data_IF_895661594763
#
_entry.id   IF_895661594763
#
_cell.length_a   1.000
_cell.length_b   1.000
_cell.length_c   1.000
_cell.angle_alpha   90.00
_cell.angle_beta   90.00
_cell.angle_gamma   90.00
#
_symmetry.space_group_name_H-M   'P 1'
#
loop_
_entity.id
_entity.type
_entity.pdbx_description
1 polymer ?
#
# COMPACT_ATOMS: atom_id res chain seq x y z
N UNK A 1 -18.31 -87.47 19.32
CA UNK A 1 -17.52 -85.92 19.15
C UNK A 1 -17.27 -85.22 18.45
N UNK A 2 -17.94 -83.75 19.08
CA UNK A 2 -18.10 -82.93 17.75
C UNK A 2 -17.08 -81.98 18.29
N UNK A 3 -16.48 -81.72 17.06
CA UNK A 3 -15.13 -80.33 17.00
C UNK A 3 -16.04 -78.61 16.58
N UNK A 4 -15.66 -78.19 18.32
CA UNK A 4 -15.79 -76.85 17.68
C UNK A 4 -14.90 -76.47 17.11
N UNK A 5 -14.98 -75.59 15.84
CA UNK A 5 -14.40 -74.30 15.18
C UNK A 5 -14.59 -72.79 15.73
N UNK A 6 -13.78 -72.23 16.16
CA UNK A 6 -13.65 -71.17 16.71
C UNK A 6 -13.10 -70.48 15.76
N UNK A 7 -14.22 -69.26 15.18
CA UNK A 7 -13.88 -68.33 14.02
C UNK A 7 -13.07 -67.27 15.21
N UNK A 8 -11.94 -66.69 14.87
CA UNK A 8 -11.08 -65.63 15.23
C UNK A 8 -11.98 -64.39 14.62
N UNK A 9 -11.86 -63.31 14.88
CA UNK A 9 -12.38 -62.31 14.02
C UNK A 9 -11.28 -61.32 14.65
N UNK A 10 -10.15 -61.17 13.12
CA UNK A 10 -9.13 -60.21 13.57
C UNK A 10 -9.66 -58.88 13.22
N UNK A 11 -10.18 -57.87 14.18
CA UNK A 11 -10.40 -56.08 13.81
C UNK A 11 -9.20 -55.79 13.23
N UNK A 12 -9.68 -55.38 12.09
CA UNK A 12 -8.17 -54.16 11.35
C UNK A 12 -8.59 -52.83 12.23
N UNK A 13 -7.43 -52.39 12.60
CA UNK A 13 -7.64 -51.40 13.80
C UNK A 13 -6.69 -50.34 11.96
N UNK A 14 -7.48 -49.63 11.21
CA UNK A 14 -7.43 -48.51 10.60
C UNK A 14 -6.58 -47.41 11.73
N UNK A 15 -5.40 -47.30 11.53
CA UNK A 15 -4.50 -45.91 12.09
C UNK A 15 -4.75 -45.12 10.71
N UNK A 16 -5.40 -44.26 10.89
CA UNK A 16 -5.23 -42.84 10.14
C UNK A 16 -3.85 -42.41 9.96
N UNK A 17 -2.92 -42.53 9.66
CA UNK A 17 -1.71 -41.73 9.99
C UNK A 17 -2.33 -40.43 9.08
N UNK A 18 -2.41 -39.26 9.99
CA UNK A 18 -2.48 -37.99 9.74
C UNK A 18 -1.23 -38.34 9.29
N UNK A 19 -1.31 -37.36 8.25
CA UNK A 19 -0.27 -36.38 7.72
C UNK A 19 0.13 -35.40 8.69
N UNK A 20 1.72 -35.22 9.06
CA UNK A 20 2.04 -34.36 9.80
C UNK A 20 2.41 -33.29 9.14
N UNK A 21 1.30 -32.16 9.47
CA UNK A 21 1.06 -31.00 8.28
C UNK A 21 2.48 -30.30 8.90
N UNK A 22 3.07 -29.72 7.83
CA UNK A 22 4.50 -29.14 7.72
C UNK A 22 3.98 -27.91 8.63
N UNK A 23 5.73 -27.50 8.45
CA UNK A 23 5.48 -25.64 8.93
C UNK A 23 5.20 -25.35 8.29
N UNK A 24 4.12 -24.01 7.94
CA UNK A 24 3.76 -23.13 6.94
C UNK A 24 4.87 -21.86 7.41
N UNK A 25 5.43 -21.70 6.83
CA UNK A 25 6.29 -20.52 6.38
C UNK A 25 5.71 -19.17 5.68
N UNK A 26 5.79 -18.18 6.32
CA UNK A 26 5.38 -16.61 6.10
C UNK A 26 6.08 -15.59 6.06
N UNK A 27 6.49 -15.34 5.32
CA UNK A 27 7.43 -13.49 4.78
C UNK A 27 6.81 -12.75 4.78
N UNK A 28 6.57 -11.93 6.03
CA UNK A 28 5.66 -10.78 6.08
C UNK A 28 6.90 -8.84 5.89
N UNK A 29 6.45 -8.15 5.67
CA UNK A 29 7.45 -7.16 4.94
C UNK A 29 6.91 -5.92 5.65
N UNK A 30 6.54 -6.23 6.60
CA UNK A 30 6.28 -5.05 7.61
C UNK A 30 7.00 -5.00 9.15
N UNK A 31 8.07 -4.49 9.90
CA UNK A 31 8.03 -4.09 11.13
C UNK A 31 7.52 -2.92 11.60
N UNK A 32 6.90 -2.23 11.41
CA UNK A 32 6.13 -1.17 11.98
C UNK A 32 5.35 -1.89 13.45
N UNK A 33 5.09 -1.22 14.46
CA UNK A 33 4.98 -1.58 15.67
C UNK A 33 3.00 -2.32 15.26
N UNK A 34 2.39 -1.11 14.57
CA UNK A 34 0.48 -1.70 14.54
C UNK A 34 0.81 -2.69 13.03
N UNK A 35 1.17 -2.79 11.76
CA UNK A 35 1.10 -3.55 11.27
C UNK A 35 1.63 -5.05 11.36
N UNK A 36 2.75 -5.05 12.27
CA UNK A 36 3.34 -6.03 13.11
C UNK A 36 2.46 -6.59 13.66
N UNK A 37 2.03 -6.03 14.99
CA UNK A 37 0.65 -6.70 15.83
C UNK A 37 -0.75 -6.82 15.40
N UNK A 38 -0.88 -6.47 14.15
CA UNK A 38 -1.92 -6.60 13.33
C UNK A 38 -1.70 -8.08 13.03
N UNK A 39 -0.55 -8.48 12.18
CA UNK A 39 0.09 -9.66 11.62
C UNK A 39 -0.14 -10.61 12.76
N UNK A 40 0.39 -10.55 13.79
CA UNK A 40 0.89 -11.49 14.68
C UNK A 40 -0.07 -12.13 15.33
N UNK A 41 -1.65 -11.13 15.75
CA UNK A 41 -2.63 -11.16 16.26
C UNK A 41 -3.54 -12.02 15.28
N UNK A 42 -3.12 -12.35 13.91
CA UNK A 42 -4.27 -12.98 12.98
C UNK A 42 -3.03 -14.25 12.67
N UNK A 43 -2.42 -14.10 13.00
CA UNK A 43 -1.34 -15.75 12.92
C UNK A 43 -1.87 -16.35 14.23
N UNK A 44 -1.89 -15.33 15.61
CA UNK A 44 -2.75 -15.89 16.46
C UNK A 44 -4.08 -16.81 16.47
N UNK A 45 -4.71 -16.30 16.31
CA UNK A 45 -5.90 -16.91 15.61
C UNK A 45 -5.98 -17.31 14.56
N UNK A 46 -5.55 -17.80 13.71
CA UNK A 46 -5.28 -18.65 12.67
C UNK A 46 -4.51 -20.16 13.23
N UNK A 47 -3.55 -20.14 13.73
CA UNK A 47 -3.00 -21.35 14.35
C UNK A 47 -4.05 -21.72 15.87
N UNK A 48 -4.91 -20.72 16.83
CA UNK A 48 -5.96 -21.47 17.09
C UNK A 48 -7.08 -22.46 16.49
N UNK A 49 -7.52 -21.41 15.39
CA UNK A 49 -8.47 -22.22 14.42
C UNK A 49 -8.10 -23.36 13.98
N UNK A 50 -6.63 -23.88 13.80
CA UNK A 50 -5.86 -24.67 13.04
C UNK A 50 -4.71 -25.21 13.86
N UNK A 51 -4.81 -26.04 15.16
CA UNK A 51 -4.23 -26.47 16.19
C UNK A 51 -2.98 -27.61 15.24
N UNK A 52 -3.03 -27.85 14.85
CA UNK A 52 -2.31 -28.99 14.04
C UNK A 52 -0.91 -28.12 12.70
N UNK A 53 -1.59 -27.20 12.48
CA UNK A 53 -0.74 -26.24 11.35
C UNK A 53 0.41 -25.22 12.33
N UNK A 54 1.60 -25.74 12.39
CA UNK A 54 2.61 -24.80 13.08
C UNK A 54 2.72 -23.80 12.01
N UNK A 55 2.96 -22.20 12.28
CA UNK A 55 2.94 -21.18 11.49
C UNK A 55 4.56 -20.86 11.63
N UNK A 56 5.69 -20.64 10.63
CA UNK A 56 6.72 -20.11 11.59
C UNK A 56 6.57 -18.68 10.55
N UNK A 57 6.63 -17.58 10.86
CA UNK A 57 6.97 -16.09 10.50
C UNK A 57 7.89 -15.57 10.39
N UNK A 58 8.98 -15.25 9.00
CA UNK A 58 9.64 -14.17 9.11
C UNK A 58 9.54 -12.74 8.75
N UNK A 59 9.62 -11.96 9.83
CA UNK A 59 9.36 -10.79 9.76
C UNK A 59 10.39 -9.78 8.89
N UNK A 60 10.50 -9.24 7.83
CA UNK A 60 11.37 -8.88 7.11
C UNK A 60 11.17 -6.98 7.17
N UNK A 61 12.21 -6.22 7.13
CA UNK A 61 11.94 -4.63 6.72
C UNK A 61 11.87 -4.31 5.50
N UNK A 62 10.48 -3.42 5.42
CA UNK A 62 9.60 -3.22 3.82
C UNK A 62 10.73 -3.32 2.62
N UNK A 63 11.85 -2.75 2.54
CA UNK A 63 12.79 -2.08 2.20
C UNK A 63 13.74 -3.58 1.37
N UNK A 64 14.50 -4.17 2.62
CA UNK A 64 14.94 -5.36 2.45
C UNK A 64 14.76 -6.80 1.48
N UNK A 65 13.18 -6.11 1.83
CA UNK A 65 12.41 -7.54 1.41
C UNK A 65 11.73 -7.02 -0.21
N UNK A 66 11.67 -5.40 -0.41
CA UNK A 66 11.29 -5.49 -2.00
C UNK A 66 12.66 -5.88 -2.43
N UNK A 67 14.35 -5.48 -2.22
CA UNK A 67 15.27 -5.97 -2.93
C UNK A 67 15.19 -7.64 -2.94
N UNK A 68 14.71 -8.03 -1.77
CA UNK A 68 15.19 -9.91 -1.77
C UNK A 68 14.37 -10.34 -2.41
N UNK A 69 12.86 -9.78 -2.45
CA UNK A 69 11.50 -11.05 -3.01
C UNK A 69 12.43 -12.48 -4.05
N UNK A 70 12.44 -11.61 -5.30
CA UNK A 70 12.75 -12.59 -6.21
C UNK A 70 13.79 -13.79 -6.16
N UNK A 71 14.79 -13.49 -4.68
CA UNK A 71 15.57 -14.57 -4.41
C UNK A 71 15.02 -15.23 -3.16
N UNK A 72 13.76 -14.77 -2.43
CA UNK A 72 12.96 -15.99 -1.72
C UNK A 72 12.28 -15.98 -2.83
N UNK A 73 11.65 -16.22 -3.51
CA UNK A 73 10.90 -16.68 -4.57
C UNK A 73 11.63 -17.53 -5.32
N UNK A 74 12.95 -18.03 -5.57
CA UNK A 74 13.35 -18.38 -6.67
C UNK A 74 14.43 -19.53 -5.77
N UNK A 75 14.92 -19.19 -4.73
CA UNK A 75 15.93 -20.07 -3.98
C UNK A 75 15.31 -20.41 -2.81
N UNK A 76 14.70 -19.89 -1.75
CA UNK A 76 14.10 -20.44 -0.62
C UNK A 76 12.66 -20.13 -0.11
N UNK A 77 11.92 -20.37 -1.27
CA UNK A 77 10.25 -20.33 -0.75
C UNK A 77 9.82 -20.21 0.11
N UNK A 78 9.34 -19.02 0.68
CA UNK A 78 8.15 -19.21 1.87
C UNK A 78 6.51 -19.99 1.21
N UNK A 79 5.97 -20.47 2.02
CA UNK A 79 4.45 -20.66 1.37
C UNK A 79 3.76 -19.53 1.27
N UNK A 80 3.68 -18.63 1.81
CA UNK A 80 3.33 -17.13 2.06
C UNK A 80 4.41 -16.00 1.70
N UNK A 81 3.91 -15.08 0.88
CA UNK A 81 4.46 -13.79 1.33
C UNK A 81 3.63 -12.59 1.07
N UNK A 82 4.26 -11.71 1.83
CA UNK A 82 3.11 -10.31 1.66
C UNK A 82 3.83 -9.85 0.27
N UNK A 83 3.18 -9.09 -0.90
CA UNK A 83 3.54 -8.24 -2.01
C UNK A 83 2.35 -7.86 -2.36
N UNK A 84 2.67 -6.58 -3.66
CA UNK A 84 1.92 -5.74 -4.22
C UNK A 84 1.10 -6.29 -5.03
N UNK A 85 0.13 -5.92 -4.97
CA UNK A 85 -0.64 -6.29 -6.58
C UNK A 85 -0.04 -5.63 -7.90
N UNK A 86 -1.03 -5.70 -8.77
CA UNK A 86 -1.14 -4.74 -10.32
C UNK A 86 0.09 -5.19 -10.76
N UNK A 87 0.64 -4.44 -11.88
CA UNK A 87 1.93 -4.08 -12.33
C UNK A 87 3.09 -4.63 -11.33
N UNK A 88 3.05 -4.52 -10.08
CA UNK A 88 4.46 -4.65 -8.85
C UNK A 88 4.35 -6.66 -8.91
N UNK A 89 3.22 -7.14 -9.14
CA UNK A 89 2.85 -8.36 -9.24
C UNK A 89 3.35 -9.08 -10.53
N UNK A 90 2.75 -8.48 -11.56
CA UNK A 90 2.83 -8.88 -12.77
C UNK A 90 3.91 -9.86 -13.80
N UNK A 91 5.77 -8.98 -12.97
CA UNK A 91 7.08 -9.59 -13.82
C UNK A 91 6.83 -11.01 -12.91
N UNK A 92 6.62 -11.25 -11.28
CA UNK A 92 6.77 -12.65 -10.96
C UNK A 92 5.76 -13.65 -11.19
N UNK A 93 4.41 -13.13 -11.88
CA UNK A 93 3.09 -14.27 -12.54
C UNK A 93 3.89 -14.45 -13.73
N UNK A 94 4.38 -13.35 -14.50
CA UNK A 94 5.04 -13.97 -16.14
C UNK A 94 5.97 -14.90 -15.92
N UNK A 95 7.21 -14.60 -14.79
CA UNK A 95 7.94 -15.60 -14.47
C UNK A 95 7.69 -17.11 -14.15
N UNK A 96 6.49 -17.06 -13.41
CA UNK A 96 5.94 -18.22 -13.14
C UNK A 96 6.11 -18.46 -11.86
N UNK A 97 6.33 -17.58 -11.12
CA UNK A 97 6.99 -17.55 -9.45
C UNK A 97 5.47 -17.50 -8.67
N UNK A 98 4.60 -17.47 -8.69
CA UNK A 98 3.75 -16.96 -8.30
C UNK A 98 2.25 -17.96 -8.35
N UNK A 99 1.55 -19.12 -7.67
CA UNK A 99 0.70 -19.89 -7.71
C UNK A 99 -0.92 -19.21 -7.90
N UNK A 100 -1.41 -19.98 -8.80
CA UNK A 100 -2.66 -19.36 -9.35
C UNK A 100 -3.57 -19.76 -8.21
N UNK A 101 -4.88 -18.77 -7.56
CA UNK A 101 -5.92 -19.54 -6.26
C UNK A 101 -6.90 -18.88 -6.99
N UNK A 102 -7.22 -19.04 -8.18
CA UNK A 102 -8.84 -19.02 -8.18
C UNK A 102 -9.74 -19.78 -7.55
N UNK A 103 -9.02 -21.09 -7.42
CA UNK A 103 -9.87 -21.64 -6.24
C UNK A 103 -10.30 -21.31 -5.11
N UNK A 104 -9.37 -20.68 -4.48
CA UNK A 104 -9.19 -20.01 -3.29
C UNK A 104 -10.36 -18.58 -3.51
N UNK A 105 -10.73 -18.01 -4.20
CA UNK A 105 -11.56 -16.75 -4.36
C UNK A 105 -12.85 -18.06 -4.57
N UNK A 106 -13.17 -19.16 -5.49
CA UNK A 106 -14.41 -19.68 -6.28
C UNK A 106 -15.07 -20.11 -5.13
N UNK A 107 -14.22 -21.02 -4.10
CA UNK A 107 -14.53 -21.64 -2.95
C UNK A 107 -15.25 -20.74 -1.66
N UNK A 108 -14.55 -19.73 -1.45
CA UNK A 108 -14.58 -19.21 -0.71
C UNK A 108 -15.58 -17.83 -0.95
N UNK A 109 -16.26 -17.25 -1.78
CA UNK A 109 -17.30 -16.22 -2.84
C UNK A 109 -16.14 -15.33 -2.72
N UNK A 110 -15.17 -14.88 -2.68
CA UNK A 110 -14.67 -13.68 -2.81
C UNK A 110 -14.46 -13.05 -4.20
N UNK A 111 -14.98 -13.79 -4.93
CA UNK A 111 -15.38 -13.17 -6.38
C UNK A 111 -16.11 -11.64 -5.93
N UNK A 112 -17.34 -11.92 -5.04
CA UNK A 112 -18.29 -10.90 -4.31
C UNK A 112 -17.74 -10.46 -3.38
N UNK A 113 -16.99 -10.88 -2.77
CA UNK A 113 -16.64 -10.06 -1.28
C UNK A 113 -15.44 -8.76 -1.38
N UNK A 114 -14.62 -9.39 -2.51
CA UNK A 114 -14.04 -8.57 -2.26
C UNK A 114 -13.25 -8.07 -4.50
N UNK A 115 -14.50 -7.98 -4.80
CA UNK A 115 -14.96 -7.40 -5.67
C UNK A 115 -14.55 -6.11 -6.23
N UNK A 116 -14.47 -5.30 -5.51
CA UNK A 116 -13.44 -3.78 -5.85
C UNK A 116 -11.88 -3.65 -6.27
N UNK A 117 -11.44 -4.95 -5.97
CA UNK A 117 -9.81 -5.02 -5.71
C UNK A 117 -9.82 -6.10 -6.89
N UNK A 118 -10.76 -7.18 -7.17
CA UNK A 118 -10.20 -7.86 -7.96
C UNK A 118 -9.57 -7.75 -9.11
N UNK A 119 -9.81 -7.08 -9.95
CA UNK A 119 -9.06 -6.52 -11.19
C UNK A 119 -7.38 -6.16 -11.14
N UNK A 120 -6.97 -6.00 -9.84
CA UNK A 120 -5.57 -5.65 -9.46
C UNK A 120 -4.88 -7.22 -8.66
N UNK A 121 -5.50 -7.99 -8.33
CA UNK A 121 -5.65 -9.46 -8.17
C UNK A 121 -5.27 -10.08 -9.76
N UNK A 122 -5.73 -9.86 -10.61
CA UNK A 122 -6.12 -10.69 -11.79
C UNK A 122 -4.71 -10.13 -13.24
N UNK A 123 -4.30 -11.24 -13.49
CA UNK A 123 -3.71 -11.17 -14.66
C UNK A 123 -3.89 -12.85 -15.21
N UNK A 124 -4.09 -12.12 -16.90
CA UNK A 124 -4.56 -13.35 -17.85
C UNK A 124 -4.96 -14.41 -17.58
N UNK A 125 -6.59 -13.59 -16.91
CA UNK A 125 -7.51 -14.60 -16.87
C UNK A 125 -7.77 -15.17 -15.38
N UNK A 126 -6.86 -14.95 -14.85
CA UNK A 126 -6.73 -16.32 -13.63
C UNK A 126 -6.36 -14.95 -11.95
N UNK A 127 -6.25 -15.37 -10.78
CA UNK A 127 -6.13 -14.59 -9.95
C UNK A 127 -5.38 -14.68 -9.12
N UNK A 128 -4.14 -14.44 -8.34
CA UNK A 128 -2.89 -14.60 -8.00
C UNK A 128 -2.77 -13.91 -6.43
N UNK A 129 -3.23 -13.75 -5.76
CA UNK A 129 -3.36 -13.19 -4.23
C UNK A 129 -4.67 -12.68 -3.81
N UNK A 130 -4.80 -12.84 -2.38
CA UNK A 130 -5.34 -12.33 -1.56
C UNK A 130 -5.58 -10.78 -0.93
N UNK A 131 -6.01 -9.41 -1.24
CA UNK A 131 -6.11 -8.93 -0.36
C UNK A 131 -5.86 -8.45 0.88
N UNK A 132 -5.40 -7.80 1.80
CA UNK A 132 -6.05 -7.69 3.61
C UNK A 132 -6.47 -6.69 3.53
N UNK A 133 -5.68 -5.47 3.04
CA UNK A 133 -6.30 -3.69 3.43
C UNK A 133 -5.51 -3.27 2.28
N UNK A 134 -6.01 -2.19 2.66
CA UNK A 134 -6.21 -0.81 1.87
C UNK A 134 -6.13 0.23 2.68
N UNK A 135 -5.51 1.55 1.69
CA UNK A 135 -5.56 2.69 2.90
C UNK A 135 -5.78 4.05 1.83
N UNK A 136 -6.49 5.16 2.10
CA UNK A 136 -6.52 6.37 1.56
C UNK A 136 -5.02 7.12 2.05
N UNK A 137 -4.83 8.04 1.18
CA UNK A 137 -3.93 8.72 1.19
C UNK A 137 -4.37 10.49 1.16
N UNK A 138 -3.47 11.59 1.43
CA UNK A 138 -4.23 12.72 1.45
C UNK A 138 -2.95 13.68 2.12
N UNK A 139 -3.67 14.93 2.65
CA UNK A 139 -2.71 15.47 3.37
C UNK A 139 -3.05 15.30 5.15
N UNK A 140 -2.37 15.28 5.70
CA UNK A 140 -2.44 15.29 7.30
C UNK A 140 -1.63 16.31 7.70
N UNK A 141 -2.60 17.18 8.69
CA UNK A 141 -2.20 18.52 9.15
C UNK A 141 -2.32 19.07 10.55
N UNK A 142 -1.64 19.58 11.12
CA UNK A 142 -1.64 20.33 12.32
C UNK A 142 -2.86 20.94 12.53
N UNK A 143 -3.74 20.60 13.46
CA UNK A 143 -5.00 21.21 13.57
C UNK A 143 -4.58 22.89 14.18
N UNK A 144 -3.71 22.44 15.56
CA UNK A 144 -3.45 23.06 16.59
C UNK A 144 -2.56 24.44 15.34
N UNK A 145 -1.60 24.46 14.64
CA UNK A 145 -0.79 24.86 13.83
C UNK A 145 -2.13 26.17 12.92
N UNK A 146 -3.36 25.13 12.25
CA UNK A 146 -4.09 25.95 11.71
C UNK A 146 -4.91 27.14 12.38
N UNK A 147 -5.15 26.34 13.64
CA UNK A 147 -6.04 27.23 14.40
C UNK A 147 -5.41 28.37 15.05
N UNK A 148 -3.99 28.25 15.33
CA UNK A 148 -2.64 29.43 15.27
C UNK A 148 -3.03 30.67 14.54
N UNK A 149 -2.82 30.54 13.07
CA UNK A 149 -2.48 31.08 12.38
C UNK A 149 -4.19 31.30 11.73
N UNK A 150 -4.70 30.87 12.06
CA UNK A 150 -6.36 31.06 11.99
C UNK A 150 -6.80 30.63 9.94
N UNK A 151 -6.07 29.65 9.63
CA UNK A 151 -6.11 29.04 8.60
C UNK A 151 -7.13 28.18 8.48
N UNK A 152 -8.22 28.13 7.68
CA UNK A 152 -9.05 26.83 6.87
C UNK A 152 -8.63 26.18 6.45
N UNK A 153 -9.09 24.65 6.31
CA UNK A 153 -8.63 23.73 5.17
C UNK A 153 -8.90 24.42 4.24
N UNK A 154 -7.74 24.06 3.07
CA UNK A 154 -7.53 24.80 1.97
C UNK A 154 -8.70 23.21 0.57
N UNK A 155 -9.68 23.25 0.10
CA UNK A 155 -10.32 22.43 -0.64
C UNK A 155 -9.69 23.35 -2.36
N UNK A 156 -9.29 24.05 -2.63
CA UNK A 156 -8.55 24.36 -3.65
C UNK A 156 -6.79 24.45 -3.96
N UNK A 157 -6.22 24.65 -5.19
CA UNK A 157 -5.29 24.88 -4.77
C UNK A 157 -3.96 26.05 -4.85
N UNK A 158 -5.60 27.52 -4.94
CA UNK A 158 -5.36 28.46 -4.89
C UNK A 158 -5.81 28.92 -3.16
N UNK A 159 -6.25 28.07 -2.26
CA UNK A 159 -6.55 28.53 -1.05
C UNK A 159 -5.09 28.08 -0.26
N UNK A 160 -4.79 26.45 -1.01
CA UNK A 160 -3.59 25.90 -0.17
C UNK A 160 -2.35 26.88 -0.47
N UNK A 161 -1.99 27.38 -1.69
CA UNK A 161 -0.90 27.94 -1.62
C UNK A 161 -1.13 29.80 -0.60
N UNK A 162 -1.90 30.15 -0.67
CA UNK A 162 -2.34 31.06 0.64
C UNK A 162 -2.38 30.57 1.56
N UNK A 163 -2.49 29.46 2.47
CA UNK A 163 -2.39 28.83 3.59
C UNK A 163 -0.61 28.45 3.36
N UNK A 164 0.07 28.27 2.74
CA UNK A 164 1.20 27.98 2.67
C UNK A 164 2.42 29.60 3.11
N UNK A 165 1.85 30.81 2.23
CA UNK A 165 2.48 31.75 2.01
C UNK A 165 2.13 32.49 3.71
N UNK A 166 0.93 32.35 4.22
CA UNK A 166 0.69 32.60 5.57
C UNK A 166 1.31 31.94 6.93
N UNK A 167 1.63 30.56 6.43
CA UNK A 167 2.80 29.75 7.38
C UNK A 167 4.21 30.35 6.83
N UNK A 168 4.33 30.26 6.16
CA UNK A 168 6.12 30.61 6.04
C UNK A 168 6.28 32.15 6.90
N UNK A 169 5.44 32.88 6.21
CA UNK A 169 5.06 34.44 6.89
C UNK A 169 5.27 34.49 8.51
N UNK A 170 4.94 33.15 8.84
CA UNK A 170 5.23 32.94 10.60
C UNK A 170 5.97 31.68 11.10
N UNK A 171 7.19 31.93 10.46
CA UNK A 171 8.32 30.94 10.29
C UNK A 171 7.43 29.16 10.45
N UNK A 172 6.83 28.86 9.81
CA UNK A 172 6.46 27.62 9.96
C UNK A 172 6.40 27.06 8.45
N UNK A 173 7.33 25.93 8.39
CA UNK A 173 7.37 25.40 7.39
C UNK A 173 6.05 24.64 6.67
N UNK A 174 5.54 24.84 5.23
CA UNK A 174 4.07 24.45 4.82
C UNK A 174 4.49 22.64 4.87
N UNK A 175 5.20 21.72 4.45
CA UNK A 175 5.58 20.87 4.01
C UNK A 175 6.44 20.14 5.16
N UNK A 176 6.35 18.59 5.50
CA UNK A 176 7.07 17.68 5.54
C UNK A 176 7.42 17.20 4.70
N UNK A 177 8.48 15.80 4.37
CA UNK A 177 8.28 14.77 3.45
C UNK A 177 9.80 14.43 4.05
N UNK A 178 9.91 12.64 3.91
CA UNK A 178 11.19 12.08 3.70
C UNK A 178 11.51 11.03 2.58
N UNK A 179 12.20 11.39 1.73
CA UNK A 179 12.47 11.31 0.46
C UNK A 179 13.44 10.28 0.33
N UNK A 180 14.30 10.02 1.36
CA UNK A 180 15.49 8.39 1.24
C UNK A 180 14.96 7.56 0.63
N UNK A 181 14.10 6.91 0.77
CA UNK A 181 13.40 6.09 0.25
C UNK A 181 12.49 6.11 -0.88
N UNK A 182 13.00 7.42 -1.65
CA UNK A 182 12.30 7.66 -2.70
C UNK A 182 10.95 7.69 -2.84
N UNK A 183 9.90 6.73 -2.34
CA UNK A 183 8.56 6.66 -2.86
C UNK A 183 7.56 7.69 -2.27
N UNK A 184 8.37 8.54 -1.33
CA UNK A 184 7.06 9.64 -0.66
C UNK A 184 7.19 10.72 -2.02
N UNK A 185 8.41 11.06 -2.35
CA UNK A 185 8.40 11.97 -3.80
C UNK A 185 6.80 11.56 -4.78
N UNK A 186 7.13 10.04 -5.07
CA UNK A 186 5.92 9.87 -5.74
C UNK A 186 4.51 9.80 -5.49
N UNK A 187 3.92 9.79 -4.23
CA UNK A 187 2.91 10.03 -3.65
C UNK A 187 2.79 11.63 -3.85
N UNK A 188 3.48 12.67 -3.56
CA UNK A 188 2.72 14.03 -4.18
C UNK A 188 2.60 13.70 -5.43
N UNK A 189 3.58 13.05 -6.19
CA UNK A 189 3.57 13.51 -7.61
C UNK A 189 2.54 12.67 -7.78
N UNK A 190 1.74 11.72 -7.67
CA UNK A 190 0.68 10.93 -8.14
C UNK A 190 -0.37 12.02 -7.37
N UNK A 191 -1.02 12.74 -6.59
CA UNK A 191 -1.64 13.95 -6.47
C UNK A 191 -1.81 15.11 -7.01
N UNK A 192 -0.16 15.52 -7.14
CA UNK A 192 -0.39 16.90 -8.49
C UNK A 192 -0.99 16.16 -9.83
N UNK A 193 -0.35 15.11 -10.10
CA UNK A 193 -1.24 14.35 -11.52
C UNK A 193 -2.74 13.79 -11.43
N UNK A 194 -2.97 13.30 -10.47
CA UNK A 194 -4.72 12.88 -10.25
C UNK A 194 -5.48 14.16 -10.22
N UNK A 195 -4.82 15.51 -9.77
CA UNK A 195 -6.00 16.48 -9.30
C UNK A 195 -5.89 17.32 -10.88
N UNK A 196 -4.48 17.48 -11.48
CA UNK A 196 -3.97 18.18 -12.90
C UNK A 196 -4.81 17.76 -13.78
N UNK A 197 -4.50 16.05 -14.05
CA UNK A 197 -4.94 15.73 -15.38
C UNK A 197 -6.21 14.37 -15.35
N UNK A 198 -6.56 13.83 -13.66
CA UNK A 198 -7.52 12.79 -13.54
C UNK A 198 -6.95 11.42 -13.54
N UNK A 199 -8.06 10.26 -13.69
CA UNK A 199 -7.32 9.26 -13.22
C UNK A 199 -6.86 7.95 -14.50
N UNK A 200 -7.52 8.58 -15.86
CA UNK A 200 -6.96 8.03 -17.30
C UNK A 200 -5.67 8.26 -17.56
N UNK A 201 -5.68 9.89 -17.51
CA UNK A 201 -3.95 9.98 -17.90
C UNK A 201 -3.16 9.65 -16.99
N UNK A 202 -3.41 9.54 -15.73
CA UNK A 202 -2.52 9.27 -14.31
C UNK A 202 -2.61 7.40 -14.97
N UNK A 203 -3.74 6.59 -14.69
CA UNK A 203 -3.30 5.35 -15.57
C UNK A 203 -2.32 5.30 -16.85
N UNK A 204 -2.90 6.13 -18.01
CA UNK A 204 -2.04 5.83 -18.99
C UNK A 204 -0.39 6.18 -18.89
N UNK A 205 -0.15 6.91 -17.84
CA UNK A 205 1.33 7.76 -17.60
C UNK A 205 1.87 5.93 -17.30
N UNK A 206 1.27 5.14 -16.09
CA UNK A 206 2.07 4.27 -14.93
C UNK A 206 2.10 3.26 -16.21
N UNK A 207 1.04 3.26 -17.74
CA UNK A 207 0.57 1.77 -18.42
C UNK A 207 1.70 2.32 -19.51
N UNK A 208 2.54 3.23 -19.44
CA UNK A 208 3.70 3.56 -20.86
C UNK A 208 2.95 3.54 -21.81
N UNK A 209 2.08 4.29 -21.93
CA UNK A 209 1.06 4.96 -22.97
C UNK A 209 1.20 6.23 -23.94
N UNK A 210 1.49 7.27 -22.81
CA UNK A 210 1.72 8.11 -22.78
C UNK A 210 3.32 8.96 -22.52
N UNK A 211 4.00 9.66 -22.66
CA UNK A 211 5.34 10.14 -22.55
C UNK A 211 5.44 11.20 -21.10
N UNK A 212 6.68 11.31 -20.76
CA UNK A 212 6.86 12.52 -19.64
C UNK A 212 6.83 13.82 -20.13
N UNK A 213 7.21 14.03 -21.25
CA UNK A 213 7.06 15.24 -21.85
C UNK A 213 6.03 15.48 -22.64
N UNK A 214 4.85 14.44 -22.14
CA UNK A 214 3.11 14.98 -22.76
C UNK A 214 3.44 16.53 -22.16
N UNK A 215 2.48 17.35 -22.55
CA UNK A 215 2.10 18.76 -22.21
C UNK A 215 1.18 18.76 -20.87
N UNK A 216 0.51 17.70 -20.94
CA UNK A 216 -0.67 17.45 -19.71
C UNK A 216 0.62 16.71 -18.70
N UNK A 217 1.50 16.00 -18.61
CA UNK A 217 2.48 15.95 -17.47
C UNK A 217 3.63 16.89 -16.92
N UNK A 218 4.21 17.52 -18.42
CA UNK A 218 5.00 18.85 -18.05
C UNK A 218 3.70 19.67 -16.94
N UNK A 219 2.85 19.55 -17.33
CA UNK A 219 1.45 20.76 -16.35
C UNK A 219 1.79 20.15 -15.12
N UNK A 220 1.81 19.12 -14.73
CA UNK A 220 1.72 18.15 -13.50
C UNK A 220 2.81 18.56 -12.87
N UNK A 221 4.17 18.76 -13.76
CA UNK A 221 5.41 19.42 -13.00
C UNK A 221 5.88 20.70 -12.92
N UNK A 222 4.89 21.42 -13.88
CA UNK A 222 4.92 22.72 -13.40
C UNK A 222 4.41 23.46 -12.35
N UNK A 223 2.65 22.80 -12.19
CA UNK A 223 2.20 22.61 -10.75
C UNK A 223 3.55 22.24 -9.60
N UNK A 224 3.80 21.12 -9.57
CA UNK A 224 5.06 20.72 -8.37
C UNK A 224 5.77 21.32 -8.22
N UNK A 225 6.36 22.19 -9.28
CA UNK A 225 7.34 23.71 -9.24
C UNK A 225 6.61 24.58 -8.19
N UNK A 226 5.17 24.80 -8.19
CA UNK A 226 4.94 26.17 -7.93
C UNK A 226 4.73 25.71 -6.71
N UNK A 227 4.02 24.29 -5.78
CA UNK A 227 4.45 23.87 -4.85
C UNK A 227 5.74 23.79 -4.35
N UNK A 228 6.29 23.51 -4.94
CA UNK A 228 8.12 23.75 -3.93
C UNK A 228 8.32 25.12 -3.70
N UNK A 229 8.18 25.74 -4.80
CA UNK A 229 8.81 27.62 -4.83
C UNK A 229 7.76 28.11 -3.54
N UNK A 230 6.43 27.83 -3.63
CA UNK A 230 5.76 28.73 -2.84
C UNK A 230 5.39 28.35 -1.78
N UNK A 231 5.15 26.88 -1.29
CA UNK A 231 5.15 26.19 0.04
C UNK A 231 6.56 26.04 0.35
N UNK A 232 7.04 24.66 -0.01
CA UNK A 232 8.43 24.42 0.33
C UNK A 232 7.90 23.27 1.19
N UNK A 233 9.53 22.35 1.42
CA UNK A 233 9.01 21.28 2.08
C UNK A 233 10.45 21.71 3.18
N UNK A 234 10.76 20.74 4.53
CA UNK A 234 11.61 20.58 5.18
C UNK A 234 12.89 20.65 4.32
N UNK A 235 14.06 20.91 4.90
CA UNK A 235 15.50 20.78 4.43
C UNK A 235 16.07 19.70 4.56
N UNK A 236 17.31 19.24 3.55
CA UNK A 236 17.26 17.51 4.07
C UNK A 236 16.63 16.57 3.89
N UNK A 237 15.65 16.77 3.08
CA UNK A 237 14.47 15.57 3.17
C UNK A 237 14.73 14.58 1.89
N UNK A 238 15.57 14.77 1.58
CA UNK A 238 16.50 13.38 0.81
C UNK A 238 17.03 12.79 1.76
N UNK A 239 17.58 13.06 2.67
CA UNK A 239 18.26 11.77 3.40
C UNK A 239 17.70 11.62 4.71
N UNK A 240 16.21 11.54 5.02
CA UNK A 240 14.93 11.62 5.78
C UNK A 240 14.38 10.58 5.21
N UNK A 241 13.92 8.95 6.45
CA UNK A 241 13.02 8.21 6.08
C UNK A 241 11.97 9.26 6.20
N UNK A 242 10.73 8.71 5.70
CA UNK A 242 9.28 9.19 5.90
C UNK A 242 8.86 9.10 7.54
N UNK A 243 9.55 8.14 8.36
CA UNK A 243 9.73 8.15 10.02
C UNK A 243 10.52 9.47 10.52
N UNK A 244 11.63 10.07 10.05
CA UNK A 244 12.26 10.75 10.59
C UNK A 244 11.94 12.14 10.10
N UNK A 245 10.78 12.18 8.85
CA UNK A 245 9.91 13.39 8.70
C UNK A 245 8.70 13.82 9.76
N UNK A 246 8.50 12.71 10.73
CA UNK A 246 7.43 12.84 11.56
C UNK A 246 7.88 13.64 12.57
N UNK A 247 9.12 13.79 13.04
CA UNK A 247 9.58 14.77 13.85
C UNK A 247 9.67 16.16 13.60
N UNK A 248 9.39 16.93 12.63
CA UNK A 248 9.59 18.10 12.02
C UNK A 248 7.72 18.82 12.11
N UNK A 249 7.20 17.61 11.84
CA UNK A 249 5.73 17.18 11.77
C UNK A 249 5.13 17.84 13.65
N UNK A 250 5.91 16.81 14.05
CA UNK A 250 5.04 16.44 15.46
C UNK A 250 5.66 17.95 16.33
N UNK A 251 6.74 18.57 15.87
CA UNK A 251 7.33 19.34 17.29
C UNK A 251 6.54 20.60 16.58
N UNK A 252 5.99 20.88 15.52
CA UNK A 252 5.21 21.69 14.82
C UNK A 252 5.99 22.69 13.74
N UNK A 253 6.93 22.23 13.65
CA UNK A 253 8.01 22.74 12.75
C UNK A 253 7.48 23.23 11.20
N UNK A 254 7.15 22.10 11.04
CA UNK A 254 6.10 21.65 9.76
C UNK A 254 4.53 21.41 9.82
N UNK A 255 3.96 21.67 8.96
CA UNK A 255 2.37 22.02 9.12
C UNK A 255 1.73 20.79 8.37
N UNK A 256 1.53 20.67 7.16
CA UNK A 256 1.63 19.44 6.50
C UNK A 256 1.77 18.25 6.15
N UNK A 257 1.75 17.17 6.32
CA UNK A 257 2.45 15.66 5.95
C UNK A 257 1.62 15.22 4.20
N UNK A 258 1.46 14.71 3.06
CA UNK A 258 1.46 14.07 2.06
C UNK A 258 1.86 12.90 2.49
N UNK A 259 0.64 11.97 3.12
CA UNK A 259 1.06 10.96 3.52
C UNK A 259 -0.26 9.66 3.13
N UNK A 260 -0.43 8.41 3.49
CA UNK A 260 -1.08 7.17 3.59
C UNK A 260 -0.91 7.11 5.45
N UNK A 261 -2.86 6.16 5.53
CA UNK A 261 -3.31 6.36 6.83
C UNK A 261 -2.25 5.67 7.63
N UNK A 262 -1.40 4.67 6.96
CA UNK A 262 -0.90 3.67 8.17
C UNK A 262 0.51 4.59 8.83
N UNK A 263 0.82 6.18 8.93
CA UNK A 263 1.23 7.18 9.54
C UNK A 263 1.01 7.73 10.55
N UNK A 264 -0.52 7.41 10.84
CA UNK A 264 -1.41 7.95 11.91
C UNK A 264 -0.95 7.59 13.48
N UNK A 265 -0.56 5.97 13.14
CA UNK A 265 0.15 5.63 14.49
C UNK A 265 1.89 6.12 14.78
N UNK A 266 2.55 6.24 13.71
CA UNK A 266 3.72 7.35 13.70
C UNK A 266 3.41 8.56 14.39
N UNK A 267 2.19 9.57 14.53
CA UNK A 267 2.47 10.49 14.90
C UNK A 267 1.49 10.34 16.17
N UNK A 268 0.71 9.29 16.76
CA UNK A 268 0.01 9.14 17.48
C UNK A 268 1.61 8.72 18.88
N UNK A 269 2.39 7.78 18.19
CA UNK A 269 3.88 7.13 18.87
C UNK A 269 4.83 8.67 19.08
N UNK A 270 4.73 9.77 18.19
CA UNK A 270 5.28 11.02 18.19
C UNK A 270 5.01 11.50 19.35
N UNK A 271 3.79 11.39 20.00
CA UNK A 271 2.62 12.08 20.85
C UNK A 271 2.29 12.95 20.87
N UNK A 272 1.42 13.03 19.09
CA UNK A 272 0.65 14.31 18.71
C UNK A 272 -1.07 12.64 19.09
N UNK A 273 -1.99 14.03 19.53
CA UNK A 273 -3.49 13.72 19.98
C UNK A 273 -4.27 14.05 18.79
N UNK A 274 -5.46 13.39 18.54
CA UNK A 274 -6.63 13.90 17.94
C UNK A 274 -6.73 15.57 17.95
N UNK A 275 -6.83 15.60 19.10
CA UNK A 275 -6.91 17.42 18.87
C UNK A 275 -5.97 18.39 17.87
N UNK A 276 -5.06 17.74 17.80
CA UNK A 276 -3.78 18.04 17.80
C UNK A 276 -3.35 17.89 15.66
N UNK A 277 -3.93 16.78 15.07
CA UNK A 277 -3.98 16.56 14.01
C UNK A 277 -5.26 16.14 13.13
N UNK A 278 -5.39 16.04 11.87
CA UNK A 278 -6.29 16.17 11.25
C UNK A 278 -5.91 15.69 9.71
N UNK A 279 -6.90 15.32 9.17
CA UNK A 279 -6.48 14.75 7.79
C UNK A 279 -7.88 15.29 6.89
N UNK A 280 -7.54 15.92 5.51
CA UNK A 280 -7.64 16.44 4.10
C UNK A 280 -7.53 15.74 3.46
N UNK A 281 -8.71 15.75 1.88
CA UNK A 281 -8.00 15.68 0.80
C UNK A 281 -7.19 16.48 0.15
N UNK A 282 -6.41 16.13 -0.70
CA UNK A 282 -5.31 17.01 -1.43
C UNK A 282 -6.00 18.01 -2.56
N UNK A 283 -5.79 19.40 -2.32
CA UNK A 283 -6.66 19.90 -2.84
C UNK A 283 -6.77 20.15 -4.26
N UNK A 284 -8.31 20.22 -5.28
CA UNK A 284 -8.67 20.46 -6.26
C UNK A 284 -8.12 21.57 -6.79
N UNK A 285 -6.86 20.96 -8.21
CA UNK A 285 -6.27 21.73 -8.99
C UNK A 285 -6.88 22.21 -10.37
N UNK A 286 -7.59 21.53 -11.19
CA UNK A 286 -8.52 21.96 -12.06
C UNK A 286 -9.96 21.39 -11.64
N UNK A 287 -11.48 22.26 -11.55
CA UNK A 287 -12.10 21.58 -11.11
C UNK A 287 -13.25 21.12 -12.28
N UNK A 288 -12.66 20.76 -13.72
CA UNK A 288 -12.97 20.41 -14.77
C UNK A 288 -12.52 18.81 -14.84
N UNK A 289 -11.52 18.19 -13.67
CA UNK A 289 -11.18 17.56 -13.60
C UNK A 289 -11.73 16.28 -12.72
N UNK A 290 -12.09 15.36 -12.91
CA UNK A 290 -13.40 14.31 -11.73
C UNK A 290 -11.89 13.81 -10.59
N UNK A 291 -12.70 14.25 -9.65
CA UNK A 291 -11.97 13.60 -8.45
C UNK A 291 -11.49 12.11 -8.56
N UNK A 292 -10.36 12.04 -8.37
CA UNK A 292 -9.91 10.68 -8.69
C UNK A 292 -8.69 10.87 -7.03
N UNK A 293 -8.79 9.80 -6.74
CA UNK A 293 -7.96 9.14 -5.38
C UNK A 293 -7.34 8.14 -5.10
N UNK A 294 -5.99 7.85 -4.42
CA UNK A 294 -4.90 6.81 -4.46
C UNK A 294 -5.45 5.78 -2.91
N UNK A 295 -5.30 4.65 -3.44
CA UNK A 295 -5.39 3.62 -2.59
C UNK A 295 -5.08 2.37 -2.63
N UNK A 296 -3.36 2.45 -2.08
CA UNK A 296 -2.83 1.14 -2.13
C UNK A 296 -3.25 -0.15 -1.41
N UNK A 297 -2.93 -1.19 -2.30
CA UNK A 297 -3.87 -2.32 -1.44
C UNK A 297 -2.43 -3.28 -0.86
N UNK A 298 -2.16 -3.62 -0.02
CA UNK A 298 -1.26 -4.55 0.47
C UNK A 298 -2.04 -6.31 0.31
N UNK A 299 -1.58 -7.18 -0.33
CA UNK A 299 -1.71 -8.79 0.07
C UNK A 299 -0.58 -9.68 -0.33
N UNK A 300 -1.26 -10.74 -0.13
CA UNK A 300 -0.42 -12.11 0.05
C UNK A 300 -0.14 -13.07 -1.11
N UNK A 301 0.40 -14.09 -1.48
CA UNK A 301 0.68 -14.23 -2.28
C UNK A 301 1.15 -15.77 -2.40
N UNK A 302 1.07 -17.07 -2.81
CA UNK A 302 1.55 -18.26 -3.16
C UNK A 302 2.84 -18.44 -3.78
N UNK A 303 4.07 -18.13 -3.51
CA UNK A 303 5.31 -18.64 -4.15
C UNK A 303 5.10 -20.22 -4.82
N UNK A 304 5.24 -20.27 -6.21
CA UNK A 304 4.99 -21.52 -7.10
C UNK A 304 6.17 -23.10 -6.45
N UNK A 305 7.15 -22.48 -5.58
CA UNK A 305 7.65 -23.14 -5.12
C UNK A 305 7.28 -23.49 -3.52
N UNK A 306 6.61 -23.05 -3.48
CA UNK A 306 6.02 -23.37 -1.68
C UNK A 306 5.86 -24.70 -1.77
N UNK A 307 6.39 -24.77 -0.10
CA UNK A 307 6.69 -26.77 0.33
C UNK A 307 4.86 -26.85 0.53
N UNK A 308 4.07 -26.15 1.03
CA UNK A 308 3.22 -26.30 1.66
C UNK A 308 1.54 -25.59 1.18
N UNK A 309 1.12 -26.13 -0.09
CA UNK A 309 0.16 -24.69 -0.54
C UNK A 309 -0.92 -25.21 -0.31
N UNK A 310 -1.20 -26.46 0.57
CA UNK A 310 -2.50 -26.70 0.89
C UNK A 310 -2.72 -25.68 2.21
N UNK A 311 -1.73 -25.59 3.06
CA UNK A 311 -2.04 -24.84 4.32
C UNK A 311 -1.75 -23.49 3.83
N UNK A 312 -1.22 -22.69 2.93
CA UNK A 312 -0.74 -21.55 2.25
C UNK A 312 -2.24 -21.20 1.67
N UNK A 313 -3.31 -21.66 1.25
CA UNK A 313 -4.51 -21.62 0.56
C UNK A 313 -5.39 -21.49 1.69
N UNK A 314 -5.07 -22.65 2.48
CA UNK A 314 -6.38 -22.15 3.92
C UNK A 314 -5.71 -20.81 4.86
N UNK A 315 -4.83 -20.09 4.82
CA UNK A 315 -4.16 -19.20 5.66
C UNK A 315 -5.11 -18.14 4.74
N UNK A 316 -4.59 -17.65 3.26
CA UNK A 316 -4.83 -16.82 2.01
C UNK A 316 -6.74 -16.70 2.20
N UNK A 317 -7.36 -18.11 2.66
CA UNK A 317 -8.78 -18.06 2.87
C UNK A 317 -8.91 -17.14 4.18
N UNK A 318 -8.30 -17.69 5.40
CA UNK A 318 -8.72 -17.21 6.70
C UNK A 318 -8.20 -15.72 6.56
N UNK A 319 -7.20 -15.08 6.38
CA UNK A 319 -7.33 -13.65 5.89
C UNK A 319 -8.17 -12.50 5.27
N UNK A 320 -8.81 -13.20 4.10
CA UNK A 320 -9.92 -12.57 3.40
C UNK A 320 -11.79 -12.51 4.20
N UNK A 321 -11.24 -13.19 5.27
CA UNK A 321 -12.38 -13.40 6.02
C UNK A 321 -13.32 -12.17 6.36
N UNK A 322 -14.14 -11.52 6.35
CA UNK A 322 -14.34 -10.32 6.80
C UNK A 322 -14.52 -10.33 8.14
N UNK A 323 -14.43 -10.79 9.20
CA UNK A 323 -13.83 -11.12 10.72
C UNK A 323 -12.89 -10.85 10.93
N UNK A 324 -11.56 -11.09 10.32
CA UNK A 324 -10.47 -11.36 10.64
C UNK A 324 -9.79 -10.07 9.77
N UNK A 325 -10.23 -9.23 8.77
CA UNK A 325 -10.08 -8.28 8.16
C UNK A 325 -10.86 -7.04 9.30
N UNK A 326 -11.92 -7.05 9.84
CA UNK A 326 -12.29 -6.41 10.28
C UNK A 326 -11.55 -5.72 11.74
N UNK A 327 -11.12 -6.59 12.39
CA UNK A 327 -10.12 -6.81 13.41
C UNK A 327 -8.82 -6.76 13.08
N UNK A 328 -7.76 -6.90 12.06
CA UNK A 328 -6.47 -6.79 11.68
C UNK A 328 -6.82 -5.15 11.13
N UNK A 329 -7.81 -4.78 10.09
CA UNK A 329 -7.85 -3.81 9.65
C UNK A 329 -8.12 -2.30 10.90
N UNK A 330 -8.39 -2.87 12.02
CA UNK A 330 -9.27 -2.28 13.03
C UNK A 330 -7.68 -1.84 13.74
N UNK A 331 -7.04 -2.68 14.14
CA UNK A 331 -5.36 -3.40 14.77
C UNK A 331 -4.11 -2.05 13.78
N UNK A 332 -4.25 -2.11 12.84
CA UNK A 332 -3.37 -1.36 12.06
C UNK A 332 -4.27 0.27 11.68
N UNK A 333 -5.28 0.33 11.70
CA UNK A 333 -5.74 1.61 11.36
C UNK A 333 -6.00 1.76 9.72
N UNK A 334 -6.38 0.56 9.16
CA UNK A 334 -6.23 0.55 7.81
C UNK A 334 -7.91 0.24 7.53
N UNK A 335 -8.23 0.25 6.48
CA UNK A 335 -9.70 -0.02 5.45
C UNK A 335 -9.57 -1.42 5.10
N UNK A 336 -10.45 -2.03 5.78
CA UNK A 336 -10.87 -4.03 5.08
C UNK A 336 -11.53 -3.64 3.44
N UNK A 337 -11.01 -4.84 2.66
CA UNK A 337 -11.26 -4.91 1.37
C UNK A 337 -12.33 -5.92 1.90
N UNK A 338 -12.75 -6.62 2.78
CA UNK A 338 -14.14 -6.90 2.40
C UNK A 338 -14.92 -6.79 2.60
N UNK A 339 -16.03 -6.45 1.54
CA UNK A 339 -17.26 -6.15 1.75
C UNK A 339 -18.08 -5.88 2.72
N UNK A 340 -18.05 -7.54 3.67
CA UNK A 340 -18.84 -7.48 4.80
C UNK A 340 -17.93 -7.91 5.85
N UNK A 341 -16.97 -6.67 5.89
CA UNK A 341 -15.87 -6.54 6.93
C UNK A 341 -16.75 -5.24 7.70
N UNK A 342 -16.27 -5.32 9.05
CA UNK A 342 -17.04 -4.41 9.59
C UNK A 342 -16.01 -2.83 9.93
N UNK A 343 -16.10 -1.42 9.53
CA UNK A 343 -15.25 -0.69 9.50
C UNK A 343 -15.00 0.13 10.48
N UNK A 344 -13.83 0.03 11.43
CA UNK A 344 -13.40 1.16 12.66
C UNK A 344 -14.50 2.09 12.57
N UNK A 345 -14.56 2.66 13.99
CA UNK A 345 -15.28 3.90 14.23
C UNK A 345 -14.02 5.36 14.38
N UNK A 346 -12.68 4.47 14.19
CA UNK A 346 -11.96 6.19 14.44
C UNK A 346 -12.13 6.69 13.08
N UNK A 347 -11.73 7.96 13.81
CA UNK A 347 -12.14 9.46 12.80
C UNK A 347 -11.27 9.15 11.36
N UNK A 348 -9.80 8.90 11.21
CA UNK A 348 -8.85 8.73 10.28
C UNK A 348 -9.63 8.23 9.02
N UNK A 349 -10.37 6.59 9.73
CA UNK A 349 -10.55 5.33 8.94
C UNK A 349 -11.79 6.19 8.30
N UNK A 350 -13.27 6.81 9.06
CA UNK A 350 -14.39 6.97 8.46
C UNK A 350 -13.67 8.13 7.41
N UNK A 351 -13.19 9.17 7.66
CA UNK A 351 -13.02 10.06 6.62
C UNK A 351 -11.97 9.67 5.56
N UNK A 352 -11.23 8.26 5.38
CA UNK A 352 -10.70 7.53 4.80
C UNK A 352 -11.48 6.82 3.52
N UNK A 353 -12.57 6.34 4.44
CA UNK A 353 -13.38 5.27 3.74
C UNK A 353 -14.69 6.31 2.95
N UNK A 354 -15.07 7.69 3.56
CA UNK A 354 -15.70 8.52 3.14
C UNK A 354 -14.88 8.81 1.63
N UNK A 355 -14.02 9.69 1.54
CA UNK A 355 -13.24 9.72 0.70
C UNK A 355 -13.09 9.07 -0.17
N UNK A 356 -12.31 7.80 0.02
CA UNK A 356 -12.24 6.78 -1.02
C UNK A 356 -13.93 6.44 -2.00
N UNK A 357 -15.00 6.82 -0.95
CA UNK A 357 -16.37 6.28 -1.87
C UNK A 357 -17.30 7.66 -2.92
N UNK A 358 -16.36 8.58 -2.33
CA UNK A 358 -16.78 10.27 -3.56
C UNK A 358 -15.60 9.66 -4.33
N UNK A 359 -14.54 9.08 -4.87
CA UNK A 359 -14.01 9.10 -5.53
C UNK A 359 -14.55 9.05 -6.55
N UNK A 360 -14.57 9.30 -8.19
CA UNK A 360 -14.88 8.67 -9.42
C UNK A 360 -13.52 7.30 -10.02
N UNK A 361 -12.59 7.06 -9.80
CA UNK A 361 -11.43 6.63 -9.77
C UNK A 361 -10.83 6.28 -8.78
N UNK A 362 -10.32 5.23 -8.85
CA UNK A 362 -9.11 4.91 -7.83
C UNK A 362 -7.87 4.40 -8.27
N UNK A 363 -6.52 4.77 -7.86
CA UNK A 363 -5.20 4.82 -8.23
C UNK A 363 -4.64 3.71 -7.49
N UNK A 364 -3.66 3.46 -7.81
CA UNK A 364 -2.49 2.29 -7.13
C UNK A 364 -1.30 3.58 -7.04
N UNK A 365 -0.74 3.31 -6.03
CA UNK A 365 0.45 3.96 -6.19
C UNK A 365 1.71 3.73 -6.95
N UNK A 366 2.30 4.91 -7.31
CA UNK A 366 3.05 4.97 -8.55
C UNK A 366 4.28 3.75 -8.87
N UNK A 367 5.10 3.68 -7.04
CA UNK A 367 5.59 2.52 -7.21
C UNK A 367 5.32 1.10 -7.49
N UNK A 368 3.87 0.88 -7.35
CA UNK A 368 2.76 -0.36 -7.55
C UNK A 368 2.65 -0.59 -8.95
N UNK A 369 2.11 0.78 -9.91
CA UNK A 369 1.49 0.54 -10.22
C UNK A 369 2.70 0.62 -12.06
N UNK A 370 3.95 1.39 -11.93
CA UNK A 370 4.46 1.48 -13.07
C UNK A 370 6.11 -0.30 -12.76
N UNK A 371 5.86 -0.98 -14.21
CA UNK A 371 6.84 -1.58 -13.54
C UNK A 371 8.45 -1.07 -12.88
N UNK A 372 8.95 -2.53 -12.32
CA UNK A 372 9.91 -1.94 -11.28
C UNK A 372 11.02 -1.30 -11.81
N UNK A 373 11.29 -1.13 -12.68
CA UNK A 373 12.07 -0.35 -13.73
C UNK A 373 12.22 1.19 -13.78
N UNK A 374 11.03 1.28 -14.07
CA UNK A 374 10.37 2.53 -14.40
C UNK A 374 10.10 3.35 -12.87
N UNK A 375 9.30 2.50 -12.32
CA UNK A 375 9.37 3.35 -10.91
C UNK A 375 10.23 3.25 -10.45
N UNK A 376 11.67 2.84 -9.97
CA UNK A 376 12.86 3.60 -9.68
C UNK A 376 13.07 4.54 -10.32
N UNK A 377 13.27 4.68 -11.65
CA UNK A 377 13.80 5.66 -12.57
C UNK A 377 12.91 6.96 -12.21
N UNK A 378 11.55 7.10 -12.34
CA UNK A 378 10.53 7.63 -12.09
C UNK A 378 10.40 8.27 -10.82
N UNK A 379 10.99 7.93 -9.06
CA UNK A 379 11.07 7.85 -8.10
C UNK A 379 12.43 9.09 -8.43
N UNK A 380 13.48 8.61 -8.45
CA UNK A 380 15.28 9.25 -8.59
C UNK A 380 14.77 10.16 -9.07
N UNK A 381 13.96 10.77 -10.12
CA UNK A 381 13.74 11.70 -11.14
C UNK A 381 13.04 12.49 -9.90
N UNK A 382 12.04 12.08 -9.86
CA UNK A 382 10.93 12.95 -8.71
C UNK A 382 11.46 13.51 -7.72
N UNK A 383 12.61 12.94 -6.90
CA UNK A 383 13.45 13.52 -5.93
C UNK A 383 14.61 14.11 -6.53
N UNK A 384 15.18 14.18 -7.89
CA UNK A 384 16.12 14.90 -8.01
C UNK A 384 15.31 15.85 -8.56
N UNK A 385 14.13 16.28 -9.03
CA UNK A 385 13.00 17.60 -9.08
C UNK A 385 13.22 18.32 -8.11
N UNK A 386 12.78 17.57 -7.16
CA UNK A 386 12.33 18.08 -5.37
C UNK A 386 13.52 18.84 -5.33
N UNK A 387 15.05 18.54 -5.59
CA UNK A 387 16.13 19.31 -4.92
C UNK A 387 16.72 20.28 -6.10
N UNK A 388 15.74 20.14 -7.43
CA UNK A 388 16.51 21.37 -7.79
C UNK A 388 15.17 21.36 -9.17
N UNK A 389 14.00 22.37 -8.75
CA UNK A 389 13.22 22.31 -10.38
C UNK A 389 13.98 22.77 -11.41
N UNK A 390 15.23 23.08 -11.51
CA UNK A 390 15.81 23.77 -13.29
C UNK A 390 16.25 22.45 -14.05
N UNK A 391 16.13 21.51 -13.68
CA UNK A 391 16.09 19.89 -13.93
C UNK A 391 14.85 19.27 -14.52
N UNK A 392 14.08 20.04 -14.41
CA UNK A 392 12.93 19.67 -15.22
C UNK A 392 12.73 18.83 -16.62
N UNK A 393 12.95 19.67 -17.43
CA UNK A 393 13.43 19.13 -18.88
C UNK A 393 14.00 17.93 -19.26
N UNK A 394 15.29 18.13 -18.59
CA UNK A 394 16.01 16.47 -18.40
C UNK A 394 16.06 15.41 -17.82
N UNK A 395 14.96 15.90 -16.47
CA UNK A 395 14.53 15.03 -15.77
C UNK A 395 13.46 14.01 -16.96
N UNK A 396 12.37 14.55 -17.29
CA UNK A 396 11.58 13.79 -18.30
C UNK A 396 11.85 13.48 -19.65
N UNK A 397 12.72 14.28 -20.17
CA UNK A 397 13.41 13.38 -20.88
C UNK A 397 14.15 12.05 -20.85
N UNK A 398 14.53 12.13 -20.04
CA UNK A 398 15.39 10.35 -19.10
C UNK A 398 14.66 9.40 -18.90
N UNK A 399 13.40 9.89 -18.32
CA UNK A 399 12.15 9.10 -18.17
C UNK A 399 11.25 8.68 -19.15
N UNK A 400 11.44 9.28 -20.36
CA UNK A 400 10.98 8.96 -21.94
C UNK A 400 11.62 7.96 -22.21
N UNK A 401 13.44 7.98 -21.97
CA UNK A 401 13.92 7.08 -22.27
C UNK A 401 13.96 5.77 -21.78
N UNK A 402 13.70 6.00 -20.61
CA UNK A 402 14.11 5.09 -19.50
C UNK A 402 12.63 3.89 -20.07
N UNK A 403 11.25 4.47 -20.29
CA UNK A 403 9.62 4.23 -20.69
C UNK A 403 10.32 3.64 -21.95
N UNK A 404 10.61 3.95 -22.49
CA UNK A 404 10.83 3.58 -24.55
C UNK A 404 11.90 2.05 -24.15
N UNK A 405 12.42 1.81 -22.86
CA UNK A 405 12.89 0.29 -23.00
C UNK A 405 12.28 -0.67 -22.41
N UNK A 406 11.85 0.10 -20.85
CA UNK A 406 10.78 -1.23 -20.25
C UNK A 406 9.49 -1.46 -20.77
N UNK A 407 8.59 -0.49 -21.61
CA UNK A 407 7.55 -1.13 -22.04
C UNK A 407 7.92 -1.56 -24.01
N UNK A 408 8.73 -2.12 -23.81
CA UNK A 408 8.79 -2.56 -25.36
C UNK A 408 7.95 -4.41 -25.60
#
# INVERSE_FOLDING_TARGET
MFLKLKTAAAALALTATGALAGDLVINFDDLNPGPKKGFDDAVAQFQKENPDINVIVNNNDREAHKTAIRNFLTADAPDVTSWYPGNRMAPFVDAGLFESIDDVWEENGFNEDLAAIKATMSRDGKTWGVPYSYYQWGIYYRKDVFELLKLEEPKTWDELLAACGTMKSNGVTPFTIGTKFLWTAAGVFDYLNLRTNGYEVHNDLTAGKIKYTDPRIVQTFENWKTLIDECGFVENHASMSWQDAIAPFANGDAAMYVMGNFSVDGYKNAGLTEDQIDFMPFPTIDPGVPLAEEAPADAFFIPTNAKNKEDAKKFLAFVARADVQTQWNKTIGQLPINAKAEISEDKFIQEGFALLNSATGIAQFYDRDAPAAMAKAGMEGFQEFMLDTSKMTAVLERLDEVQTEVYK
#
